data_IF_736727716050
#
_entry.id   IF_736727716050
#
_cell.length_a   1.000
_cell.length_b   1.000
_cell.length_c   1.000
_cell.angle_alpha   90.00
_cell.angle_beta   90.00
_cell.angle_gamma   90.00
#
_symmetry.space_group_name_H-M   'P 1'
#
loop_
_entity.id
_entity.type
_entity.pdbx_description
1 polymer ?
#
# COMPACT_ATOMS: atom_id res chain seq x y z
N UNK A 1 9.03 -8.81 -21.20
CA UNK A 1 10.03 -8.28 -22.16
C UNK A 1 8.86 -7.40 -23.63
N UNK A 2 8.32 -7.98 -24.08
CA UNK A 2 7.39 -7.99 -25.38
C UNK A 2 7.21 -6.25 -25.40
N UNK A 3 6.81 -5.55 -24.35
CA UNK A 3 6.61 -4.38 -24.48
C UNK A 3 8.00 -3.43 -25.21
N UNK A 4 8.91 -4.28 -24.08
CA UNK A 4 10.16 -3.52 -23.55
C UNK A 4 11.00 -3.60 -25.26
N UNK A 5 10.98 -4.48 -25.63
CA UNK A 5 11.54 -5.17 -26.89
C UNK A 5 10.62 -4.62 -28.74
N UNK A 6 9.28 -4.34 -28.30
CA UNK A 6 8.85 -4.06 -29.35
C UNK A 6 7.58 -2.48 -29.46
N UNK A 7 7.64 -2.33 -28.33
CA UNK A 7 7.13 -0.51 -28.58
C UNK A 7 5.67 -0.53 -29.15
N UNK A 8 5.05 -1.29 -29.24
CA UNK A 8 3.79 -1.51 -29.31
C UNK A 8 3.05 -0.49 -28.65
N UNK A 9 1.69 0.14 -29.36
CA UNK A 9 1.10 0.76 -28.35
C UNK A 9 -0.12 -0.04 -27.50
N UNK A 10 -0.37 0.63 -26.64
CA UNK A 10 -1.65 -0.34 -25.46
C UNK A 10 -2.45 0.47 -25.04
N UNK A 11 -3.45 0.01 -24.56
CA UNK A 11 -4.80 0.93 -24.06
C UNK A 11 -4.31 1.37 -23.02
N UNK A 12 -5.25 1.75 -21.56
CA UNK A 12 -5.51 1.75 -20.34
C UNK A 12 -5.67 0.20 -19.92
N UNK A 13 -7.27 -0.08 -20.52
CA UNK A 13 -7.68 -1.36 -20.02
C UNK A 13 -6.20 -2.58 -19.97
N UNK A 14 -5.77 -2.94 -21.10
CA UNK A 14 -4.99 -3.73 -20.87
C UNK A 14 -3.85 -2.99 -20.39
N UNK A 15 -3.07 -2.14 -19.56
CA UNK A 15 -2.09 -1.86 -19.03
C UNK A 15 -2.35 -2.17 -17.89
N UNK A 16 -4.02 -2.64 -17.08
CA UNK A 16 -4.48 -2.40 -16.48
C UNK A 16 -4.20 -4.24 -16.04
N UNK A 17 -4.98 -4.99 -17.26
CA UNK A 17 -4.94 -6.49 -17.10
C UNK A 17 -3.77 -6.80 -17.01
N UNK A 18 -2.38 -6.75 -17.51
CA UNK A 18 -1.36 -7.01 -17.13
C UNK A 18 -0.73 -6.73 -16.18
N UNK A 19 -0.89 -5.42 -15.17
CA UNK A 19 -1.14 -5.41 -14.21
C UNK A 19 0.35 -3.93 -13.93
N UNK A 20 -0.19 -3.24 -14.91
CA UNK A 20 1.31 -1.92 -14.78
C UNK A 20 0.13 -0.47 -14.32
N UNK A 21 -0.57 -1.06 -13.78
CA UNK A 21 -1.59 0.36 -13.40
C UNK A 21 -3.03 -0.77 -12.71
N UNK A 22 -3.41 0.74 -11.35
CA UNK A 22 -4.40 -0.43 -10.68
C UNK A 22 -5.23 0.03 -11.11
N UNK A 23 -5.75 1.00 -11.99
CA UNK A 23 -7.37 1.01 -12.09
C UNK A 23 -7.45 1.82 -13.50
N UNK A 24 -8.76 2.02 -13.97
CA UNK A 24 -9.01 2.70 -15.12
C UNK A 24 -10.12 2.91 -14.94
N UNK A 25 -10.46 4.68 -14.96
CA UNK A 25 -11.73 5.16 -15.01
C UNK A 25 -12.11 6.08 -16.17
N UNK A 26 -13.03 6.79 -16.13
CA UNK A 26 -13.68 7.65 -17.03
C UNK A 26 -12.79 8.72 -17.19
N UNK A 27 -12.22 9.79 -17.88
CA UNK A 27 -11.30 10.70 -17.85
C UNK A 27 -12.11 11.99 -16.76
N UNK A 28 -13.20 11.70 -16.85
CA UNK A 28 -13.99 12.78 -16.17
C UNK A 28 -14.05 12.80 -14.27
N UNK A 29 -14.06 11.62 -14.02
CA UNK A 29 -13.87 11.07 -12.66
C UNK A 29 -12.29 10.15 -12.16
N UNK A 30 -11.34 10.97 -13.12
CA UNK A 30 -9.80 10.87 -12.41
C UNK A 30 -9.08 11.56 -11.21
N UNK A 31 -9.68 12.71 -11.75
CA UNK A 31 -9.32 13.63 -10.10
C UNK A 31 -10.34 13.04 -9.00
N UNK A 32 -11.42 12.79 -8.99
CA UNK A 32 -12.10 12.44 -7.71
C UNK A 32 -11.71 10.95 -7.23
N UNK A 33 -11.43 9.96 -7.83
CA UNK A 33 -11.08 8.76 -7.95
C UNK A 33 -9.66 8.59 -7.31
N UNK A 34 -8.40 9.60 -7.62
CA UNK A 34 -7.20 9.81 -7.07
C UNK A 34 -7.33 10.49 -5.99
N UNK A 35 -8.31 11.33 -5.65
CA UNK A 35 -8.31 12.05 -4.48
C UNK A 35 -9.23 11.32 -3.56
N UNK A 36 -10.14 10.43 -3.69
CA UNK A 36 -10.55 9.53 -2.87
C UNK A 36 -9.79 8.50 -2.33
N UNK A 37 -8.14 7.76 -3.00
CA UNK A 37 -7.55 7.10 -2.72
C UNK A 37 -6.35 7.72 -2.16
N UNK A 38 -5.93 9.23 -2.30
CA UNK A 38 -5.19 9.37 -1.48
C UNK A 38 -5.62 10.26 -0.10
N UNK A 39 -6.90 10.59 -0.36
CA UNK A 39 -7.51 10.60 1.53
C UNK A 39 -7.45 9.23 2.05
N UNK A 40 -7.97 8.25 1.87
CA UNK A 40 -8.01 6.75 2.22
C UNK A 40 -6.98 6.33 2.74
N UNK A 41 -5.80 6.74 2.00
CA UNK A 41 -4.10 6.47 2.03
C UNK A 41 -3.97 7.44 3.70
N UNK A 42 -4.16 8.72 3.56
CA UNK A 42 -4.09 9.37 4.80
C UNK A 42 -4.30 9.78 6.03
N UNK A 43 -5.48 9.16 5.62
CA UNK A 43 -6.93 8.53 7.21
C UNK A 43 -6.49 6.92 7.42
N UNK A 44 -5.51 6.50 6.75
CA UNK A 44 -5.01 5.18 7.31
C UNK A 44 -3.61 5.37 8.26
N UNK A 45 -2.70 4.37 9.31
CA UNK A 45 -1.84 4.08 9.62
C UNK A 45 -0.24 4.55 8.59
N UNK A 46 -0.29 5.57 8.42
CA UNK A 46 0.85 6.11 7.79
C UNK A 46 2.08 5.38 8.17
N UNK A 47 2.48 5.32 9.06
CA UNK A 47 3.77 4.83 9.81
C UNK A 47 3.58 3.30 8.80
N UNK A 48 2.88 2.68 9.36
CA UNK A 48 2.34 1.15 8.52
C UNK A 48 3.03 1.17 7.72
N UNK A 49 2.13 1.45 6.60
CA UNK A 49 2.14 1.80 5.11
C UNK A 49 4.11 2.10 4.68
N UNK A 50 4.25 3.54 5.19
CA UNK A 50 6.07 3.98 5.17
C UNK A 50 6.62 2.02 5.25
N UNK A 51 6.33 1.69 6.46
CA UNK A 51 7.10 0.03 7.12
C UNK A 51 7.08 -1.08 6.07
N UNK A 52 5.52 -1.40 5.57
CA UNK A 52 4.90 -2.18 4.32
C UNK A 52 5.98 -1.88 3.16
N UNK A 53 6.01 -0.69 2.78
CA UNK A 53 6.44 -0.31 1.54
C UNK A 53 7.90 -0.27 1.54
N UNK A 54 8.69 0.01 2.86
CA UNK A 54 10.06 -0.25 2.54
C UNK A 54 10.14 -1.73 2.69
N UNK A 55 9.56 -2.92 3.32
CA UNK A 55 9.70 -4.37 2.99
C UNK A 55 9.38 -4.60 1.94
N UNK A 56 8.94 -4.22 1.13
CA UNK A 56 8.18 -4.94 -0.62
C UNK A 56 9.48 -4.65 -1.06
N UNK A 57 9.82 -3.03 -0.71
CA UNK A 57 11.30 -2.83 -2.30
C UNK A 57 12.21 -3.85 -1.53
N UNK A 58 12.97 -4.57 -0.70
CA UNK A 58 13.62 -4.38 -0.31
C UNK A 58 13.24 -5.99 -0.52
N UNK A 59 12.73 -6.68 -1.05
CA UNK A 59 12.25 -8.07 -0.60
C UNK A 59 13.06 -8.90 -1.80
N UNK A 60 13.02 -8.54 -2.62
CA UNK A 60 13.29 -8.89 -4.14
C UNK A 60 14.96 -9.23 -3.85
N UNK A 61 15.55 -8.44 -2.95
CA UNK A 61 16.95 -8.70 -3.11
C UNK A 61 17.21 -9.40 -1.66
N UNK A 62 16.43 -9.39 -0.97
CA UNK A 62 16.77 -10.03 0.33
C UNK A 62 16.68 -11.80 0.68
N UNK A 63 17.59 -12.47 0.75
CA UNK A 63 17.09 -14.24 1.43
C UNK A 63 16.43 -13.99 2.67
N UNK A 64 15.12 -15.03 2.33
CA UNK A 64 14.02 -15.29 2.92
C UNK A 64 14.29 -15.15 4.49
N UNK A 65 15.25 -15.59 5.03
CA UNK A 65 15.25 -15.55 6.26
C UNK A 65 15.39 -14.06 6.89
N UNK A 66 17.24 -13.23 6.06
CA UNK A 66 16.56 -12.27 6.40
C UNK A 66 15.58 -11.42 6.31
N UNK A 67 14.38 -11.77 5.31
CA UNK A 67 13.46 -11.10 5.35
C UNK A 67 12.33 -10.98 6.55
N UNK A 68 12.41 -12.34 6.66
CA UNK A 68 11.48 -12.56 7.42
C UNK A 68 11.70 -12.17 9.20
N UNK A 69 13.13 -11.97 9.33
CA UNK A 69 13.52 -11.30 10.63
C UNK A 69 13.58 -9.83 10.36
N UNK A 70 13.22 -9.34 9.40
CA UNK A 70 13.00 -7.72 9.35
C UNK A 70 11.70 -7.40 9.08
N UNK A 71 11.12 -8.41 8.64
CA UNK A 71 9.36 -8.13 9.15
C UNK A 71 8.63 -8.08 10.73
N UNK A 72 9.19 -9.52 11.08
CA UNK A 72 9.40 -9.02 12.66
C UNK A 72 9.68 -7.47 13.20
N UNK A 73 11.13 -7.17 13.35
CA UNK A 73 11.32 -6.12 13.81
C UNK A 73 10.42 -5.01 13.18
N UNK A 74 9.91 -4.64 12.23
CA UNK A 74 9.10 -3.89 11.37
C UNK A 74 7.51 -3.89 12.22
N UNK A 75 7.27 -5.09 12.19
CA UNK A 75 5.63 -5.56 12.95
C UNK A 75 6.04 -4.85 14.79
N UNK A 76 7.04 -5.29 14.98
CA UNK A 76 7.22 -5.19 16.17
C UNK A 76 7.60 -3.24 16.89
N UNK A 77 8.03 -2.95 15.68
CA UNK A 77 7.83 -1.05 15.79
C UNK A 77 6.57 -0.85 15.75
N UNK A 78 6.06 -1.21 14.77
CA UNK A 78 4.22 -1.19 14.63
C UNK A 78 3.23 -1.62 15.73
N UNK A 79 3.46 -2.35 16.27
CA UNK A 79 2.60 -3.18 17.41
C UNK A 79 3.20 -2.38 18.66
N UNK A 80 4.27 -1.45 19.03
CA UNK A 80 4.48 -0.46 19.89
C UNK A 80 3.46 1.01 20.12
N UNK A 81 2.72 1.12 18.62
CA UNK A 81 2.56 2.37 18.67
C UNK A 81 1.29 2.50 18.78
N UNK A 82 0.97 4.12 18.78
CA UNK A 82 -0.45 4.29 19.12
C UNK A 82 -1.83 3.74 18.26
N UNK A 83 -0.99 4.15 16.90
CA UNK A 83 -2.22 3.48 16.20
C UNK A 83 -2.44 1.80 16.24
N UNK A 84 -1.74 1.11 16.69
CA UNK A 84 -2.00 -0.01 16.84
C UNK A 84 -2.99 -0.66 17.96
N UNK A 85 -2.79 -0.09 19.26
CA UNK A 85 -3.43 0.08 20.20
C UNK A 85 -4.94 0.69 19.49
N UNK A 86 -4.91 1.50 18.97
CA UNK A 86 -6.31 2.61 18.04
C UNK A 86 -6.76 1.19 17.35
N UNK A 87 -6.15 0.81 16.03
CA UNK A 87 -6.51 -0.46 15.64
C UNK A 87 -7.48 -1.63 16.40
N UNK A 88 -6.63 -1.85 17.21
CA UNK A 88 -7.13 -3.05 17.94
C UNK A 88 -8.39 -2.75 18.49
N UNK A 89 -8.28 -2.06 19.48
CA UNK A 89 -9.39 -0.73 20.33
C UNK A 89 -10.67 -0.92 19.70
N UNK A 90 -10.68 -0.34 18.28
CA UNK A 90 -11.27 0.17 17.09
C UNK A 90 -12.21 -0.90 16.88
N UNK A 91 -11.54 -2.24 16.25
CA UNK A 91 -12.00 -3.53 16.29
C UNK A 91 -12.92 -4.11 17.33
N UNK A 92 -12.41 -3.87 18.17
CA UNK A 92 -13.52 -4.59 19.27
C UNK A 92 -14.65 -3.70 19.69
N UNK A 93 -14.57 -2.63 19.63
CA UNK A 93 -15.55 -1.51 19.88
C UNK A 93 -16.49 -1.95 18.60
N UNK A 94 -16.12 -1.94 17.61
CA UNK A 94 -17.01 -2.11 16.64
C UNK A 94 -16.90 -0.63 15.83
N UNK A 95 -16.54 0.36 15.75
CA UNK A 95 -15.87 1.42 15.33
C UNK A 95 -15.04 1.94 14.12
N UNK A 96 -14.92 2.80 13.64
CA UNK A 96 -14.05 2.87 12.70
C UNK A 96 -12.82 3.69 13.42
N UNK A 97 -11.70 3.20 13.08
CA UNK A 97 -10.41 3.36 14.02
C UNK A 97 -9.98 5.24 13.41
N UNK A 98 -9.74 5.65 14.14
CA UNK A 98 -9.19 6.98 14.25
C UNK A 98 -7.63 6.90 14.22
N UNK A 99 -6.51 6.98 13.00
CA UNK A 99 -5.12 6.83 12.89
C UNK A 99 -4.28 8.10 12.98
N UNK A 100 -3.32 8.22 13.57
CA UNK A 100 -2.70 9.82 13.55
C UNK A 100 -1.28 9.58 12.80
N UNK A 101 -1.04 8.67 12.39
CA UNK A 101 0.11 8.35 11.61
C UNK A 101 1.26 8.11 12.68
N UNK A 102 1.02 7.91 14.01
CA UNK A 102 2.45 7.24 14.82
C UNK A 102 2.60 6.36 15.68
#
# INVERSE_FOLDING_TARGET
>A
MEIALLGDRFGAQEAKDIGMINFVVPTAELDAETAALAQRLAAGPTHVYGNTKALFYRSLESEFESQLQAEAEYFADCASRADFREGVSAFVEKRSPNFTGN
#
